data_IF_305455108163
#
_entry.id   IF_305455108163
#
_cell.length_a   1.000
_cell.length_b   1.000
_cell.length_c   1.000
_cell.angle_alpha   90.00
_cell.angle_beta   90.00
_cell.angle_gamma   90.00
#
_symmetry.space_group_name_H-M   'P 1'
#
loop_
_entity.id
_entity.type
_entity.pdbx_description
1 polymer ?
#
# COMPACT_ATOMS: atom_id res chain seq x y z
N UNK A 1 -20.52 -19.68 -5.74
CA UNK A 1 -20.38 -19.79 -7.06
C UNK A 1 -18.97 -19.32 -6.95
N UNK A 2 -18.20 -20.31 -7.97
CA UNK A 2 -16.76 -19.41 -8.39
C UNK A 2 -16.71 -19.66 -9.80
N UNK A 3 -15.92 -18.88 -10.68
CA UNK A 3 -15.90 -19.15 -12.04
C UNK A 3 -14.28 -18.37 -12.25
N UNK A 4 -13.90 -19.29 -12.86
CA UNK A 4 -11.99 -19.29 -13.34
C UNK A 4 -12.17 -18.92 -15.11
N UNK A 5 -11.49 -18.30 -15.15
CA UNK A 5 -11.19 -17.97 -16.95
C UNK A 5 -10.01 -17.56 -17.28
N UNK A 6 -9.30 -18.12 -18.01
CA UNK A 6 -8.16 -18.30 -18.58
C UNK A 6 -8.12 -17.65 -19.80
N UNK A 7 -7.12 -16.57 -20.39
CA UNK A 7 -6.82 -15.68 -21.68
C UNK A 7 -5.04 -15.36 -21.82
N UNK A 8 -5.02 -15.63 -23.16
CA UNK A 8 -3.63 -15.06 -23.12
C UNK A 8 -3.21 -14.10 -24.13
N UNK A 9 -2.45 -13.05 -23.75
CA UNK A 9 -2.05 -11.95 -24.43
C UNK A 9 -0.99 -12.25 -25.39
N UNK A 10 -0.82 -12.09 -26.50
CA UNK A 10 0.39 -11.85 -27.48
C UNK A 10 0.70 -10.04 -27.27
N UNK A 11 2.14 -10.17 -27.44
CA UNK A 11 2.33 -8.50 -27.48
C UNK A 11 3.77 -8.99 -28.05
N UNK A 12 3.72 -8.00 -28.76
CA UNK A 12 5.18 -7.80 -29.89
C UNK A 12 6.27 -7.22 -28.82
N UNK A 13 7.42 -8.00 -28.61
CA UNK A 13 8.51 -7.51 -28.30
C UNK A 13 9.22 -6.14 -29.10
N UNK A 14 8.75 -5.52 -29.79
CA UNK A 14 9.28 -4.38 -30.25
C UNK A 14 8.80 -2.96 -29.98
N UNK A 15 7.74 -3.67 -29.99
CA UNK A 15 6.67 -2.23 -30.65
C UNK A 15 5.57 -2.18 -28.70
N UNK A 16 5.72 -3.15 -28.22
CA UNK A 16 4.64 -3.49 -26.94
C UNK A 16 3.41 -3.50 -27.54
N UNK A 17 3.17 -3.23 -28.86
CA UNK A 17 1.56 -3.96 -29.09
C UNK A 17 0.89 -4.89 -28.74
N UNK A 18 -0.11 -5.11 -28.00
CA UNK A 18 -0.81 -6.35 -28.12
C UNK A 18 -1.44 -6.87 -29.34
N UNK A 19 -0.88 -7.63 -29.93
CA UNK A 19 -1.15 -8.07 -31.32
C UNK A 19 -2.64 -9.01 -31.50
N UNK A 20 -2.52 -9.88 -30.27
CA UNK A 20 -3.86 -10.34 -29.75
C UNK A 20 -4.30 -10.96 -28.70
N UNK A 21 -5.41 -11.91 -28.65
CA UNK A 21 -5.73 -12.30 -27.30
C UNK A 21 -6.07 -13.58 -27.94
N UNK A 22 -5.75 -14.58 -27.11
CA UNK A 22 -6.49 -16.34 -26.97
C UNK A 22 -6.89 -16.59 -25.44
N UNK A 23 -8.28 -16.98 -26.40
CA UNK A 23 -9.10 -17.63 -24.99
C UNK A 23 -9.65 -19.04 -25.13
N UNK A 24 -10.04 -19.69 -24.33
CA UNK A 24 -10.49 -21.16 -24.20
C UNK A 24 -11.41 -21.44 -25.21
N UNK A 25 -12.20 -20.50 -25.86
CA UNK A 25 -12.91 -20.27 -27.24
C UNK A 25 -13.14 -20.11 -28.61
N UNK A 26 -11.88 -18.96 -28.57
CA UNK A 26 -11.47 -18.25 -29.30
C UNK A 26 -9.69 -18.08 -29.69
N UNK A 27 -9.73 -18.16 -30.60
CA UNK A 27 -8.05 -17.98 -30.94
C UNK A 27 -7.70 -17.07 -32.35
N UNK A 28 -7.44 -16.05 -32.39
CA UNK A 28 -8.03 -15.16 -33.86
C UNK A 28 -6.52 -15.03 -34.62
N UNK A 29 -6.03 -16.26 -35.52
CA UNK A 29 -5.05 -16.69 -36.40
C UNK A 29 -4.50 -14.98 -36.66
N UNK A 30 -3.48 -14.66 -36.31
CA UNK A 30 -2.75 -13.84 -37.15
C UNK A 30 -1.55 -14.02 -37.22
N UNK A 31 -0.97 -13.94 -38.45
CA UNK A 31 0.40 -14.70 -38.95
C UNK A 31 1.61 -14.07 -38.12
N UNK A 32 2.45 -15.12 -37.30
CA UNK A 32 3.09 -14.43 -36.18
C UNK A 32 4.65 -13.69 -36.69
N UNK A 33 4.71 -12.67 -35.84
CA UNK A 33 6.26 -11.73 -36.45
C UNK A 33 6.97 -12.94 -35.28
N UNK A 34 8.21 -12.61 -35.84
CA UNK A 34 9.15 -13.36 -35.31
C UNK A 34 9.66 -13.24 -33.81
N UNK A 35 9.36 -11.98 -32.89
CA UNK A 35 9.44 -11.93 -31.41
C UNK A 35 8.22 -11.62 -30.88
N UNK A 36 7.39 -13.27 -30.63
CA UNK A 36 6.35 -12.83 -29.82
C UNK A 36 6.60 -13.33 -27.70
N UNK A 37 5.75 -12.08 -27.28
CA UNK A 37 5.74 -12.58 -25.71
C UNK A 37 4.28 -12.82 -25.21
N UNK A 38 4.22 -13.93 -24.67
CA UNK A 38 2.87 -14.55 -24.29
C UNK A 38 2.73 -14.28 -22.91
N UNK A 39 1.84 -13.99 -22.50
CA UNK A 39 1.67 -13.23 -21.17
C UNK A 39 -0.02 -13.86 -20.65
N UNK A 40 0.33 -14.52 -19.77
CA UNK A 40 -1.00 -15.62 -19.04
C UNK A 40 -1.67 -14.49 -18.81
N UNK A 41 -3.03 -14.71 -18.38
CA UNK A 41 -4.12 -13.75 -17.41
C UNK A 41 -5.26 -14.48 -16.97
N UNK A 42 -5.55 -14.99 -15.28
CA UNK A 42 -6.18 -15.49 -15.40
C UNK A 42 -7.55 -14.35 -14.71
N UNK A 43 -8.65 -14.69 -14.81
CA UNK A 43 -9.40 -14.30 -14.27
C UNK A 43 -10.79 -14.99 -13.05
N UNK A 44 -10.53 -14.61 -12.07
CA UNK A 44 -10.95 -15.26 -10.81
C UNK A 44 -12.66 -14.58 -10.44
N UNK A 45 -13.76 -14.98 -10.34
CA UNK A 45 -15.21 -14.51 -10.06
C UNK A 45 -15.40 -14.97 -8.79
N UNK A 46 -15.49 -14.69 -7.84
CA UNK A 46 -16.30 -15.31 -6.46
C UNK A 46 -17.30 -14.37 -6.32
N UNK A 47 -18.70 -15.05 -6.28
CA UNK A 47 -19.96 -14.86 -6.04
C UNK A 47 -20.59 -15.54 -4.69
N UNK A 48 -21.00 -14.58 -3.78
CA UNK A 48 -21.55 -15.41 -2.49
C UNK A 48 -23.03 -14.65 -2.32
N UNK A 49 -23.53 -16.15 -2.20
CA UNK A 49 -25.20 -15.84 -1.70
C UNK A 49 -25.87 -15.77 -0.15
N UNK A 50 -26.42 -15.42 -0.14
CA UNK A 50 -27.47 -16.03 1.52
C UNK A 50 -28.56 -17.05 0.77
N UNK A 51 -28.60 -18.12 1.32
CA UNK A 51 -29.18 -19.16 1.62
C UNK A 51 -30.63 -18.87 2.14
N UNK A 52 -30.65 -17.46 2.99
CA UNK A 52 -31.99 -17.62 3.70
C UNK A 52 -33.09 -16.30 2.84
N UNK A 53 -32.30 -15.46 2.20
CA UNK A 53 -32.94 -14.52 1.02
C UNK A 53 -32.30 -14.81 -0.04
N UNK A 54 -31.79 -15.55 -0.71
CA UNK A 54 -31.66 -15.51 -2.31
C UNK A 54 -31.09 -14.61 -2.96
N UNK A 55 -30.42 -13.64 -1.94
CA UNK A 55 -29.84 -12.62 -2.31
C UNK A 55 -28.33 -12.62 -2.60
N UNK A 56 -27.72 -11.89 -3.42
CA UNK A 56 -26.32 -11.95 -3.87
C UNK A 56 -25.82 -11.14 -2.76
N UNK A 57 -24.97 -11.61 -1.82
CA UNK A 57 -24.34 -10.83 -0.68
C UNK A 57 -22.43 -10.20 -0.88
N UNK A 58 -21.95 -11.12 -1.60
CA UNK A 58 -21.05 -10.50 -1.85
C UNK A 58 -20.42 -11.06 -3.89
N UNK A 59 -19.27 -9.85 -3.99
CA UNK A 59 -19.06 -10.02 -5.53
C UNK A 59 -17.65 -9.51 -5.83
N UNK A 60 -16.73 -10.48 -5.98
CA UNK A 60 -15.62 -9.93 -6.42
C UNK A 60 -14.99 -10.68 -7.75
N UNK A 61 -14.39 -9.76 -8.14
CA UNK A 61 -13.63 -10.31 -9.09
C UNK A 61 -12.15 -10.24 -9.30
N UNK A 62 -11.08 -10.82 -9.47
CA UNK A 62 -9.35 -10.84 -9.03
C UNK A 62 -8.55 -11.35 -10.46
N UNK A 63 -8.00 -10.62 -10.68
CA UNK A 63 -6.83 -10.55 -11.92
C UNK A 63 -6.10 -11.13 -11.25
N UNK A 64 -5.20 -11.79 -11.76
CA UNK A 64 -3.70 -12.72 -11.80
C UNK A 64 -3.06 -12.68 -13.09
N UNK A 65 -2.11 -12.95 -13.24
CA UNK A 65 -0.77 -13.15 -14.59
C UNK A 65 -0.18 -14.69 -14.09
N UNK A 66 -0.42 -15.48 -14.90
CA UNK A 66 0.55 -16.71 -14.77
C UNK A 66 1.74 -16.60 -14.91
N UNK A 67 2.28 -16.68 -13.64
CA UNK A 67 4.02 -16.30 -13.49
C UNK A 67 4.63 -17.30 -12.52
N UNK A 68 5.62 -17.94 -12.62
CA UNK A 68 6.72 -18.53 -11.53
C UNK A 68 7.39 -18.07 -10.87
N UNK A 69 7.40 -18.17 -9.78
CA UNK A 69 8.65 -17.67 -8.73
C UNK A 69 9.74 -18.23 -8.93
N UNK A 70 10.43 -17.19 -8.79
CA UNK A 70 12.33 -17.15 -8.93
C UNK A 70 12.70 -18.31 -8.34
N UNK A 71 13.63 -19.19 -8.84
CA UNK A 71 14.73 -20.39 -8.20
C UNK A 71 15.79 -19.35 -7.15
N UNK A 72 16.01 -19.98 -6.36
CA UNK A 72 16.83 -19.15 -5.61
C UNK A 72 18.46 -19.31 -5.61
N UNK A 73 18.58 -20.16 -7.03
CA UNK A 73 19.74 -19.26 -7.86
C UNK A 73 19.80 -17.90 -9.19
N UNK A 74 18.56 -17.56 -8.69
CA UNK A 74 18.47 -16.31 -9.98
C UNK A 74 19.36 -15.37 -9.09
N UNK A 75 20.09 -14.71 -9.88
CA UNK A 75 21.33 -13.72 -8.88
C UNK A 75 20.15 -11.87 -9.74
N UNK A 76 18.82 -11.81 -8.56
CA UNK A 76 18.45 -10.37 -9.05
C UNK A 76 18.83 -9.78 -7.79
N UNK A 77 19.49 -8.58 -8.48
CA UNK A 77 20.31 -7.37 -7.20
C UNK A 77 19.47 -6.48 -6.68
N UNK A 78 18.28 -6.62 -6.83
CA UNK A 78 17.29 -5.37 -7.20
C UNK A 78 16.26 -5.61 -5.81
N UNK A 79 16.12 -4.94 -5.20
CA UNK A 79 14.55 -4.63 -4.24
C UNK A 79 13.62 -3.47 -4.24
N UNK A 80 12.31 -3.69 -4.62
CA UNK A 80 11.39 -3.17 -5.12
C UNK A 80 10.57 -2.32 -3.48
N UNK A 81 10.05 -1.50 -3.32
CA UNK A 81 9.67 -0.85 -2.28
C UNK A 81 8.44 -0.44 -3.51
N UNK A 82 7.16 -0.69 -3.01
CA UNK A 82 6.08 -0.18 -3.16
C UNK A 82 4.98 0.58 -2.77
N UNK A 83 4.71 1.85 -3.05
CA UNK A 83 3.45 2.68 -1.91
C UNK A 83 2.23 1.60 -2.19
N UNK A 84 1.29 1.98 -1.47
CA UNK A 84 -0.24 0.74 -1.27
C UNK A 84 -1.05 1.88 -2.15
N UNK A 85 -1.12 2.93 -2.28
CA UNK A 85 -2.35 4.02 -2.98
C UNK A 85 -1.66 4.96 -3.80
N UNK A 86 -0.54 5.41 -3.89
CA UNK A 86 -0.34 6.42 -4.85
C UNK A 86 0.35 5.46 -6.58
N UNK A 87 0.86 4.59 -6.28
CA UNK A 87 1.82 4.21 -7.78
C UNK A 87 3.34 4.64 -7.48
N UNK A 88 3.87 4.80 -6.32
CA UNK A 88 5.45 5.21 -6.47
C UNK A 88 5.63 3.84 -5.77
N UNK A 89 6.45 4.27 -6.79
CA UNK A 89 8.38 2.95 -6.43
C UNK A 89 9.43 3.61 -6.60
N UNK A 90 10.11 2.94 -5.33
CA UNK A 90 11.26 3.05 -5.40
C UNK A 90 12.22 1.77 -5.74
N UNK A 91 13.02 1.62 -6.37
CA UNK A 91 13.76 0.29 -6.75
C UNK A 91 15.23 0.65 -6.07
N UNK A 92 15.43 -0.04 -5.30
CA UNK A 92 16.89 0.09 -4.56
C UNK A 92 17.84 -1.36 -5.14
N UNK A 93 19.35 -0.67 -5.05
CA UNK A 93 20.03 -2.33 -4.89
C UNK A 93 20.36 -3.01 -3.57
N UNK A 94 20.15 -4.04 -3.74
CA UNK A 94 19.65 -5.44 -2.60
C UNK A 94 20.75 -5.39 -1.83
N UNK A 95 22.34 -5.31 -2.25
CA UNK A 95 23.13 -5.42 -1.89
C UNK A 95 23.59 -4.17 -0.54
N UNK A 96 23.79 -3.22 -1.38
CA UNK A 96 24.32 -1.62 -1.09
C UNK A 96 23.55 -0.70 -0.56
N UNK A 97 21.89 -1.37 -0.71
CA UNK A 97 20.51 -0.43 -0.42
C UNK A 97 20.78 1.15 -0.76
N UNK A 98 21.49 1.02 -2.23
CA UNK A 98 21.44 2.12 -2.98
C UNK A 98 20.16 2.87 -3.70
N UNK A 99 19.66 3.78 -3.44
CA UNK A 99 18.30 3.86 -4.73
C UNK A 99 18.83 4.52 -6.23
N UNK A 100 18.48 2.92 -6.83
CA UNK A 100 18.64 3.06 -8.35
C UNK A 100 17.63 3.90 -8.74
N UNK A 101 16.35 3.93 -8.81
CA UNK A 101 15.75 4.92 -9.19
C UNK A 101 14.32 5.08 -8.66
N UNK A 102 13.48 5.78 -9.13
CA UNK A 102 12.48 6.74 -8.51
C UNK A 102 11.47 7.04 -9.41
N UNK A 103 10.12 6.33 -9.42
CA UNK A 103 9.14 6.30 -10.33
C UNK A 103 7.86 6.57 -10.05
N UNK A 104 6.75 7.20 -10.80
CA UNK A 104 5.43 7.17 -10.28
C UNK A 104 4.82 6.49 -11.35
N UNK A 105 3.60 5.64 -10.93
CA UNK A 105 2.86 5.14 -12.08
C UNK A 105 1.32 5.43 -12.29
N UNK A 106 1.08 6.91 -11.23
CA UNK A 106 -0.55 7.09 -10.70
C UNK A 106 -1.41 5.90 -10.53
N UNK A 107 -1.03 4.66 -10.23
CA UNK A 107 -2.08 3.98 -9.45
C UNK A 107 -1.36 2.55 -8.82
N UNK A 108 -1.22 2.23 -7.90
CA UNK A 108 -0.99 1.18 -6.71
C UNK A 108 -0.02 0.27 -7.73
N UNK A 109 0.78 0.03 -7.52
CA UNK A 109 2.00 -1.53 -8.40
C UNK A 109 1.34 -2.68 -7.12
N UNK A 110 0.51 -3.80 -7.75
CA UNK A 110 0.06 -4.53 -6.84
C UNK A 110 1.50 -6.19 -7.56
N UNK A 111 2.35 -5.84 -8.45
CA UNK A 111 2.72 -7.12 -9.13
C UNK A 111 3.87 -6.42 -9.62
N UNK A 112 5.54 -7.53 -9.33
CA UNK A 112 6.48 -7.06 -10.44
C UNK A 112 6.37 -8.52 -11.08
N UNK A 113 6.95 -8.45 -12.45
CA UNK A 113 7.04 -9.28 -13.36
C UNK A 113 8.73 -9.32 -14.04
N UNK A 114 9.70 -10.22 -13.90
CA UNK A 114 10.58 -10.15 -15.08
C UNK A 114 10.33 -11.13 -16.12
N UNK A 115 10.49 -10.67 -17.79
CA UNK A 115 10.95 -11.78 -18.64
C UNK A 115 12.11 -12.69 -18.80
N UNK A 116 12.11 -13.94 -18.43
CA UNK A 116 12.82 -14.92 -18.32
C UNK A 116 13.02 -16.05 -18.96
N UNK A 117 13.81 -16.81 -19.96
CA UNK A 117 13.58 -18.02 -20.11
C UNK A 117 12.01 -18.53 -21.12
N UNK A 118 11.68 -17.38 -21.62
CA UNK A 118 10.08 -17.48 -22.47
C UNK A 118 8.92 -17.64 -21.63
N UNK A 119 8.72 -17.35 -19.87
CA UNK A 119 8.00 -16.95 -18.95
C UNK A 119 8.19 -15.67 -18.45
N UNK A 120 7.11 -15.78 -17.13
CA UNK A 120 7.25 -14.45 -16.20
C UNK A 120 7.62 -15.21 -14.83
N UNK A 121 8.03 -14.17 -14.32
CA UNK A 121 8.84 -14.65 -13.40
C UNK A 121 8.14 -13.51 -11.91
N UNK A 122 7.72 -13.90 -10.96
CA UNK A 122 6.96 -12.80 -9.79
C UNK A 122 7.98 -12.20 -9.17
N UNK A 123 8.52 -11.49 -9.22
CA UNK A 123 9.76 -10.63 -8.12
C UNK A 123 8.67 -10.21 -6.95
N UNK A 124 9.20 -10.35 -5.56
CA UNK A 124 8.94 -10.03 -4.83
C UNK A 124 9.25 -8.53 -4.58
N UNK A 125 8.23 -7.92 -3.62
CA UNK A 125 8.34 -6.34 -3.22
C UNK A 125 8.14 -6.56 -1.62
N UNK A 126 8.09 -5.23 -1.35
CA UNK A 126 7.56 -4.96 -0.06
C UNK A 126 7.18 -3.60 -0.46
N UNK A 127 5.90 -3.70 0.30
CA UNK A 127 4.29 -2.60 0.43
C UNK A 127 5.30 -1.62 1.73
N UNK A 128 4.89 -0.42 1.26
CA UNK A 128 5.20 0.73 2.63
C UNK A 128 4.18 1.89 2.24
N UNK A 129 3.59 2.54 3.44
CA UNK A 129 2.66 3.18 3.52
C UNK A 129 2.99 4.36 2.83
N UNK A 130 2.05 4.98 1.94
CA UNK A 130 2.25 6.46 1.53
C UNK A 130 3.44 7.58 1.73
N UNK A 131 2.90 7.71 2.75
CA UNK A 131 3.71 8.84 3.54
C UNK A 131 5.09 8.41 3.85
N UNK A 132 4.80 6.56 4.48
CA UNK A 132 6.43 6.45 4.93
C UNK A 132 7.42 6.60 3.33
N UNK A 133 6.60 6.18 2.63
CA UNK A 133 7.39 5.89 1.34
C UNK A 133 8.46 7.14 0.89
N UNK A 134 7.19 8.03 0.42
CA UNK A 134 7.75 9.58 0.50
C UNK A 134 8.35 10.24 1.29
N UNK A 135 8.57 9.91 3.05
CA UNK A 135 9.34 10.19 3.52
C UNK A 135 10.40 9.61 3.57
N UNK A 136 10.66 8.57 3.13
CA UNK A 136 12.39 7.92 3.20
C UNK A 136 13.06 8.05 1.79
N UNK A 137 12.31 8.52 0.58
CA UNK A 137 12.45 9.10 -0.64
C UNK A 137 13.14 10.30 -0.66
N UNK A 138 12.31 11.66 0.27
CA UNK A 138 13.18 12.81 0.84
C UNK A 138 14.18 12.49 1.78
N UNK A 139 14.18 11.42 2.61
CA UNK A 139 15.75 11.58 3.12
C UNK A 139 16.80 11.18 2.30
N UNK A 140 15.94 10.21 1.09
CA UNK A 140 17.54 9.62 0.89
C UNK A 140 17.81 10.42 -0.72
N UNK A 141 17.02 12.04 -1.06
CA UNK A 141 17.08 12.73 -1.82
C UNK A 141 18.36 13.81 -1.69
N UNK A 142 18.11 14.92 -2.60
CA UNK A 142 19.20 15.84 -2.75
C UNK A 142 19.21 16.85 -1.10
N UNK A 143 18.13 16.54 -0.27
CA UNK A 143 18.74 17.11 0.69
C UNK A 143 19.67 16.11 2.16
N UNK A 144 19.63 14.99 1.72
CA UNK A 144 20.65 13.98 2.12
C UNK A 144 21.85 14.05 1.64
N UNK A 145 21.98 14.77 0.63
CA UNK A 145 23.34 15.09 -0.20
C UNK A 145 24.11 16.59 0.27
N UNK A 146 23.16 17.59 1.14
CA UNK A 146 23.42 18.80 1.79
C UNK A 146 24.06 18.17 2.73
N UNK A 147 23.44 17.20 3.46
CA UNK A 147 23.76 16.67 4.87
C UNK A 147 25.45 16.05 4.85
N UNK A 148 25.99 15.70 3.70
CA UNK A 148 26.45 14.35 3.64
C UNK A 148 26.28 13.01 4.33
N UNK A 149 24.97 13.36 4.62
CA UNK A 149 24.27 12.22 5.54
C UNK A 149 23.72 11.16 4.19
N UNK A 150 24.31 10.71 3.20
CA UNK A 150 23.50 9.52 2.69
C UNK A 150 23.09 8.25 3.35
N UNK A 151 22.07 8.63 3.91
CA UNK A 151 20.53 7.76 4.87
C UNK A 151 20.60 6.72 3.55
N UNK A 152 21.13 5.30 3.52
CA UNK A 152 20.27 4.24 2.56
C UNK A 152 19.59 3.95 2.68
N UNK A 153 18.53 3.81 1.44
CA UNK A 153 17.38 3.03 1.66
C UNK A 153 17.32 1.82 2.49
N UNK A 154 16.67 1.34 3.28
CA UNK A 154 16.76 0.65 4.45
C UNK A 154 16.33 -0.91 3.34
N UNK A 155 17.87 -1.62 3.75
CA UNK A 155 17.39 -3.04 2.63
C UNK A 155 16.19 -3.47 3.07
N UNK A 156 15.96 -4.80 2.51
CA UNK A 156 14.41 -5.16 2.56
C UNK A 156 14.23 -5.90 4.19
N UNK A 157 15.36 -6.44 4.54
CA UNK A 157 15.85 -6.84 5.98
C UNK A 157 15.78 -5.72 7.42
N UNK A 158 16.31 -5.13 6.88
CA UNK A 158 16.14 -3.94 7.90
C UNK A 158 14.97 -2.57 7.74
N UNK A 159 14.17 -2.58 6.61
CA UNK A 159 12.78 -2.37 6.73
C UNK A 159 11.92 -2.95 7.44
N UNK A 160 12.03 -4.29 7.63
CA UNK A 160 11.46 -5.34 7.79
C UNK A 160 11.58 -5.16 9.36
N UNK A 161 12.67 -4.55 10.03
CA UNK A 161 13.01 -4.51 11.25
C UNK A 161 12.67 -3.02 11.86
N UNK A 162 13.10 -2.01 11.28
CA UNK A 162 13.00 -0.95 12.06
C UNK A 162 11.18 0.08 11.31
N UNK A 163 10.55 -0.48 10.64
CA UNK A 163 9.29 -0.45 10.43
C UNK A 163 8.65 -1.30 11.08
N UNK A 164 7.21 -0.72 11.41
CA UNK A 164 5.76 -1.01 12.10
C UNK A 164 5.31 -1.71 10.98
N UNK A 165 4.60 -3.02 11.40
CA UNK A 165 3.81 -3.75 10.37
C UNK A 165 2.34 -3.50 10.39
N UNK A 166 1.70 -3.27 9.24
CA UNK A 166 0.24 -2.70 9.86
C UNK A 166 -0.28 -3.12 8.40
N UNK A 167 -1.77 -2.89 8.50
CA UNK A 167 -2.71 -3.20 7.46
C UNK A 167 -3.42 -1.91 6.62
N UNK A 168 -3.00 -1.84 5.74
CA UNK A 168 -3.40 -0.49 4.79
C UNK A 168 -4.66 -1.09 4.16
N UNK A 169 -5.52 -0.13 4.39
CA UNK A 169 -7.48 -0.43 3.81
C UNK A 169 -6.95 0.86 2.67
N UNK A 170 -7.49 0.43 1.72
CA UNK A 170 -7.85 1.47 0.46
C UNK A 170 -8.76 1.21 -0.41
N UNK A 171 -9.05 2.41 -0.82
CA UNK A 171 -10.35 2.40 -1.93
C UNK A 171 -9.52 2.19 -3.35
N UNK A 172 -10.25 1.70 -4.49
CA UNK A 172 -9.63 1.46 -5.76
C UNK A 172 -11.41 2.19 -6.71
N UNK A 173 -11.79 2.97 -7.50
CA UNK A 173 -13.19 2.93 -7.90
C UNK A 173 -14.32 3.25 -6.68
N UNK A 174 -15.03 1.68 -6.77
CA UNK A 174 -16.31 1.53 -5.37
C UNK A 174 -15.84 0.19 -4.37
N UNK A 175 -15.14 -0.14 -4.83
CA UNK A 175 -14.69 -1.48 -4.09
C UNK A 175 -13.05 -0.99 -2.98
N UNK A 176 -13.47 -1.62 -1.83
CA UNK A 176 -12.28 -1.60 -0.38
C UNK A 176 -11.53 -2.65 -0.83
N UNK A 177 -10.16 -2.28 -0.70
CA UNK A 177 -9.30 -3.68 -0.62
C UNK A 177 -8.13 -3.59 0.82
N UNK A 178 -7.60 -4.25 0.81
CA UNK A 178 -6.71 -4.41 2.03
C UNK A 178 -5.04 -5.09 1.43
N UNK A 179 -3.75 -4.43 2.17
CA UNK A 179 -2.72 -4.74 1.79
C UNK A 179 -1.93 -5.03 3.01
N UNK A 180 -1.07 -5.58 2.80
CA UNK A 180 0.18 -5.41 4.34
C UNK A 180 1.03 -4.25 3.70
N UNK A 181 0.88 -3.64 4.61
CA UNK A 181 1.93 -2.29 4.58
C UNK A 181 3.34 -1.88 5.55
N UNK A 182 4.02 -1.47 5.54
CA UNK A 182 5.00 -0.70 6.71
C UNK A 182 5.04 0.42 6.74
N UNK A 183 5.34 0.91 8.18
CA UNK A 183 4.61 2.22 8.23
C UNK A 183 5.79 2.65 9.41
N UNK A 184 6.88 3.96 9.22
CA UNK A 184 7.04 4.59 9.97
C UNK A 184 6.52 5.13 11.71
N UNK A 185 7.21 5.47 12.64
CA UNK A 185 7.01 5.88 13.68
C UNK A 185 6.67 7.39 13.43
N UNK A 186 5.35 7.39 13.93
CA UNK A 186 4.56 8.79 13.67
C UNK A 186 3.31 8.87 12.81
N UNK A 187 3.15 7.98 11.94
CA UNK A 187 2.17 7.59 11.45
C UNK A 187 0.78 7.30 12.03
N UNK A 188 -0.77 7.50 11.47
CA UNK A 188 -2.00 6.99 13.19
C UNK A 188 -1.89 5.92 12.32
N UNK A 189 -2.27 4.72 13.34
CA UNK A 189 -2.51 3.33 13.39
C UNK A 189 -3.35 3.40 14.10
N UNK A 190 -4.92 2.42 13.61
CA UNK A 190 -5.54 2.31 14.09
C UNK A 190 -5.16 0.84 15.44
N UNK A 191 -5.74 1.32 16.53
CA UNK A 191 -5.51 0.37 17.37
C UNK A 191 -6.15 -0.37 17.27
N UNK A 192 -5.26 -1.99 17.14
CA UNK A 192 -5.99 -3.89 17.34
C UNK A 192 -7.73 -3.49 18.62
N UNK A 193 -8.81 -3.83 18.45
CA UNK A 193 -9.91 -4.03 19.11
C UNK A 193 -10.13 -2.89 19.99
N UNK A 194 -10.14 -1.40 19.21
CA UNK A 194 -10.76 -0.32 19.48
C UNK A 194 -12.24 -0.10 18.45
N UNK A 195 -13.18 0.45 19.13
CA UNK A 195 -14.05 0.69 17.66
C UNK A 195 -13.68 1.46 16.63
N UNK A 196 -14.10 1.44 15.72
CA UNK A 196 -13.72 2.52 14.65
C UNK A 196 -14.38 3.42 15.36
N UNK A 197 -13.46 4.73 15.27
CA UNK A 197 -14.12 5.83 15.58
C UNK A 197 -15.13 6.63 14.72
N UNK A 198 -16.06 6.80 15.03
CA UNK A 198 -16.93 7.49 14.58
C UNK A 198 -16.77 8.78 14.22
N UNK A 199 -17.35 9.23 12.76
CA UNK A 199 -17.30 10.79 12.46
C UNK A 199 -17.85 11.46 13.35
N UNK A 200 -18.93 10.93 13.95
CA UNK A 200 -19.70 11.60 15.67
C UNK A 200 -18.44 11.81 16.82
N UNK A 201 -17.45 11.41 16.11
CA UNK A 201 -16.34 11.13 17.63
C UNK A 201 -16.69 10.27 18.78
N UNK A 202 -16.20 10.03 19.86
CA UNK A 202 -16.86 9.42 21.00
C UNK A 202 -17.78 10.05 21.98
N UNK A 203 -19.28 9.60 21.83
CA UNK A 203 -20.31 9.68 22.40
C UNK A 203 -20.08 9.67 23.86
N UNK A 204 -19.74 11.00 24.91
CA UNK A 204 -19.88 11.22 26.01
C UNK A 204 -21.02 10.93 26.74
N UNK A 205 -21.51 9.84 27.77
CA UNK A 205 -22.98 10.24 28.25
C UNK A 205 -22.80 11.28 29.31
N UNK A 206 -23.27 12.49 29.12
CA UNK A 206 -23.44 13.77 29.50
C UNK A 206 -22.95 14.89 29.10
N UNK A 207 -22.26 14.34 28.52
CA UNK A 207 -22.02 16.21 27.20
C UNK A 207 -21.98 16.01 25.89
N UNK A 208 -22.19 14.89 25.23
CA UNK A 208 -23.03 14.90 24.26
C UNK A 208 -24.60 15.59 23.89
N UNK A 209 -24.92 16.45 23.98
CA UNK A 209 -26.10 17.55 23.65
C UNK A 209 -26.35 17.81 22.23
N UNK A 210 -27.12 16.52 21.77
CA UNK A 210 -27.69 16.77 20.04
C UNK A 210 -28.07 18.15 19.90
N UNK A 211 -27.71 18.42 18.57
CA UNK A 211 -27.84 19.80 17.96
C UNK A 211 -29.71 20.12 18.53
N UNK A 212 -29.88 20.89 19.42
CA UNK A 212 -30.82 21.48 19.45
C UNK A 212 -30.39 23.14 20.13
N UNK A 213 -30.76 24.02 19.71
CA UNK A 213 -29.98 25.72 19.05
C UNK A 213 -30.68 26.10 20.77
N UNK A 214 -29.61 26.50 21.10
CA UNK A 214 -29.27 27.06 22.73
C UNK A 214 -27.93 26.46 23.07
N UNK A 215 -26.91 28.02 22.96
CA UNK A 215 -25.97 27.64 23.50
C UNK A 215 -26.13 27.25 25.50
N UNK A 216 -25.49 26.15 25.66
CA UNK A 216 -25.36 26.43 27.07
C UNK A 216 -23.40 26.61 27.57
N UNK A 217 -23.29 27.32 28.18
CA UNK A 217 -21.83 27.59 28.90
C UNK A 217 -21.32 25.76 29.34
N UNK A 218 -19.99 26.07 29.61
CA UNK A 218 -19.49 24.87 30.15
C UNK A 218 -18.92 25.42 31.25
N UNK A 219 -19.42 25.02 32.63
CA UNK A 219 -18.47 24.88 33.48
C UNK A 219 -17.49 23.77 33.82
N UNK A 220 -16.29 23.88 33.42
CA UNK A 220 -15.33 22.97 33.78
C UNK A 220 -14.85 22.80 35.29
N UNK A 221 -15.33 21.98 35.94
CA UNK A 221 -14.55 21.57 37.37
C UNK A 221 -13.65 20.45 37.39
N UNK A 222 -12.64 20.74 37.13
CA UNK A 222 -11.35 20.10 37.56
C UNK A 222 -11.50 19.27 38.93
N UNK A 223 -11.06 17.88 39.29
CA UNK A 223 -10.88 17.24 40.29
C UNK A 223 -9.13 17.35 40.36
N UNK A 224 -8.86 17.54 41.39
CA UNK A 224 -6.96 17.94 41.45
C UNK A 224 -7.13 16.37 42.19
N UNK A 225 -5.90 15.56 41.63
CA UNK A 225 -5.86 14.08 42.32
C UNK A 225 -4.68 13.72 41.43
N UNK A 226 -3.32 14.28 41.74
CA UNK A 226 -2.10 13.59 41.32
C UNK A 226 -0.92 14.75 42.00
N UNK A 227 0.07 14.06 43.08
CA UNK A 227 1.33 14.76 43.28
C UNK A 227 1.64 15.52 44.04
N UNK A 228 1.99 15.58 45.88
CA UNK A 228 3.38 15.41 46.47
C UNK A 228 4.10 16.68 46.24
N UNK A 229 4.62 17.13 47.21
CA UNK A 229 5.28 18.53 47.89
C UNK A 229 6.61 18.16 47.44
N UNK A 230 7.37 19.09 46.49
CA UNK A 230 8.57 19.70 46.86
C UNK A 230 9.46 20.64 45.65
N UNK A 231 8.84 22.24 45.65
CA UNK A 231 10.23 22.87 45.61
C UNK A 231 10.81 22.58 43.82
N UNK A 232 10.50 23.84 43.24
CA UNK A 232 11.73 24.70 42.99
C UNK A 232 11.20 26.08 41.84
N UNK A 233 11.25 27.40 42.53
CA UNK A 233 11.36 28.29 41.38
C UNK A 233 11.40 28.84 39.85
N UNK A 234 9.96 29.21 40.00
CA UNK A 234 10.31 30.81 39.26
C UNK A 234 10.77 31.15 37.60
N UNK A 235 9.83 32.18 36.89
CA UNK A 235 10.10 32.35 36.19
C UNK A 235 9.56 32.14 34.08
N UNK A 236 8.60 32.21 34.18
CA UNK A 236 8.29 33.48 33.31
C UNK A 236 8.78 33.86 32.10
N UNK A 237 8.70 33.68 31.10
CA UNK A 237 8.19 34.64 29.85
C UNK A 237 7.51 33.94 28.64
N UNK A 238 6.60 34.89 28.32
CA UNK A 238 5.58 34.53 27.42
C UNK A 238 5.97 35.08 26.46
N UNK A 239 6.22 34.96 24.87
CA UNK A 239 5.62 35.41 23.55
C UNK A 239 4.93 34.70 22.82
N UNK A 240 3.79 35.11 22.41
CA UNK A 240 2.97 35.08 21.28
C UNK A 240 3.58 35.47 20.09
N UNK A 241 3.44 35.00 19.10
CA UNK A 241 3.35 34.79 18.05
C UNK A 241 2.11 35.38 17.12
N UNK A 242 1.90 36.38 16.04
CA UNK A 242 1.23 36.64 15.39
C UNK A 242 1.82 36.02 14.26
#
# INVERSE_FOLDING_TARGET
MGKKQDSWYVVDLATGEKQQTLTSSFAESLCPSTSLLYLGRTEYTITMYDTKSKELRWNATYFNYAATLPDEDAQYKMSHFASNGDGLVVTVDSESGDVLWIQNYGSPVVAFYIWQREGLWKVMHTNVGVETLRYLTFMSGEVGRITKWKYPFPKETEAKSKLMPTLYVGKYSTGLYASPSMVHEGVAIMPRGSPIPLIEGPKIQGVTIEECVITPSTDLRFQPGFKSKKGLHYLRNHWLLI
#
